data_IF_781977090788
#
_entry.id   IF_781977090788
#
_cell.length_a   1.000
_cell.length_b   1.000
_cell.length_c   1.000
_cell.angle_alpha   90.00
_cell.angle_beta   90.00
_cell.angle_gamma   90.00
#
_symmetry.space_group_name_H-M   'P 1'
#
loop_
_entity.id
_entity.type
_entity.pdbx_description
1 polymer ?
#
# COMPACT_ATOMS: atom_id res chain seq x y z
N UNK A 1 -21.57 -19.57 -16.43
CA UNK A 1 -20.39 -18.87 -17.32
C UNK A 1 -21.33 -19.45 -18.59
N UNK A 2 -21.44 -20.59 -18.82
CA UNK A 2 -21.92 -21.08 -20.26
C UNK A 2 -23.10 -20.22 -20.34
N UNK A 3 -24.02 -19.73 -19.79
CA UNK A 3 -25.17 -18.72 -20.38
C UNK A 3 -25.12 -17.84 -20.39
N UNK A 4 -24.19 -16.68 -19.53
CA UNK A 4 -23.55 -15.50 -19.49
C UNK A 4 -22.89 -15.16 -21.27
N UNK A 5 -22.13 -16.45 -21.35
CA UNK A 5 -21.22 -16.26 -23.03
C UNK A 5 -22.37 -16.09 -23.59
N UNK A 6 -23.42 -16.29 -24.18
CA UNK A 6 -24.13 -16.84 -24.75
C UNK A 6 -25.34 -15.51 -24.98
N UNK A 7 -26.26 -15.55 -23.60
CA UNK A 7 -27.04 -14.55 -23.24
C UNK A 7 -26.41 -12.79 -23.05
N UNK A 8 -25.01 -12.57 -22.62
CA UNK A 8 -24.73 -11.40 -22.02
C UNK A 8 -23.05 -11.76 -21.87
N UNK A 9 -22.40 -11.42 -23.48
CA UNK A 9 -21.11 -11.38 -23.31
C UNK A 9 -20.56 -10.49 -22.52
N UNK A 10 -21.06 -9.27 -22.43
CA UNK A 10 -20.14 -8.27 -21.61
C UNK A 10 -20.11 -8.27 -20.06
N UNK A 11 -21.04 -8.81 -19.69
CA UNK A 11 -21.27 -9.39 -17.88
C UNK A 11 -20.69 -10.45 -18.02
N UNK A 12 -20.45 -11.50 -18.90
CA UNK A 12 -19.24 -12.55 -18.88
C UNK A 12 -17.79 -11.65 -18.47
N UNK A 13 -17.82 -10.79 -19.28
CA UNK A 13 -16.15 -10.42 -19.35
C UNK A 13 -15.91 -9.33 -18.51
N UNK A 14 -16.53 -9.16 -18.21
CA UNK A 14 -16.78 -8.32 -16.10
C UNK A 14 -16.37 -8.95 -15.29
N UNK A 15 -17.04 -10.38 -15.13
CA UNK A 15 -17.54 -11.34 -14.11
C UNK A 15 -16.48 -12.21 -14.29
N UNK A 16 -15.96 -13.01 -15.37
CA UNK A 16 -15.15 -14.18 -15.61
C UNK A 16 -13.51 -13.38 -15.99
N UNK A 17 -13.93 -11.79 -15.81
CA UNK A 17 -12.21 -11.83 -16.46
C UNK A 17 -11.05 -12.25 -16.19
N UNK A 18 -10.99 -12.61 -14.82
CA UNK A 18 -9.77 -13.08 -14.38
C UNK A 18 -9.98 -14.75 -14.55
N UNK A 19 -10.99 -15.30 -14.74
CA UNK A 19 -10.77 -17.02 -15.53
C UNK A 19 -10.67 -16.88 -17.11
N UNK A 20 -11.16 -16.21 -17.73
CA UNK A 20 -10.27 -15.85 -18.88
C UNK A 20 -9.33 -15.25 -19.13
N UNK A 21 -8.59 -14.56 -18.78
CA UNK A 21 -6.98 -14.39 -18.06
C UNK A 21 -6.14 -15.91 -17.98
N UNK A 22 -6.68 -16.55 -17.47
CA UNK A 22 -6.41 -17.79 -16.62
C UNK A 22 -6.26 -18.78 -17.40
N UNK A 23 -7.40 -19.12 -18.40
CA UNK A 23 -7.65 -19.80 -19.52
C UNK A 23 -8.69 -21.09 -18.33
N UNK A 24 -9.57 -20.56 -17.52
CA UNK A 24 -10.54 -21.51 -16.76
C UNK A 24 -11.51 -20.92 -17.66
N UNK A 25 -12.15 -22.23 -17.78
CA UNK A 25 -13.74 -22.25 -18.63
C UNK A 25 -14.71 -23.04 -17.96
N UNK A 26 -16.00 -22.83 -18.19
CA UNK A 26 -17.02 -23.62 -17.30
C UNK A 26 -17.09 -24.86 -17.34
N UNK A 27 -15.93 -25.80 -18.59
CA UNK A 27 -16.19 -27.38 -18.36
C UNK A 27 -14.78 -27.14 -17.49
N UNK A 28 -13.62 -26.89 -17.60
CA UNK A 28 -12.23 -27.33 -17.00
C UNK A 28 -12.44 -26.77 -15.27
N UNK A 29 -13.32 -26.32 -15.01
CA UNK A 29 -13.41 -25.66 -13.56
C UNK A 29 -13.62 -26.66 -12.67
N UNK A 30 -14.38 -27.83 -12.93
CA UNK A 30 -14.90 -28.90 -12.20
C UNK A 30 -13.34 -29.90 -11.93
N UNK A 31 -12.80 -30.24 -13.36
CA UNK A 31 -11.71 -30.86 -13.44
C UNK A 31 -10.90 -30.19 -11.88
N UNK A 32 -10.38 -28.59 -12.17
CA UNK A 32 -9.31 -27.99 -11.12
C UNK A 32 -10.04 -28.33 -10.06
N UNK A 33 -11.04 -27.89 -9.66
CA UNK A 33 -11.26 -28.70 -8.20
C UNK A 33 -11.08 -30.23 -7.49
N UNK A 34 -11.20 -30.64 -8.17
CA UNK A 34 -10.83 -32.57 -7.93
C UNK A 34 -9.26 -32.37 -7.78
N UNK A 35 -8.91 -32.00 -8.93
CA UNK A 35 -6.84 -31.46 -8.73
C UNK A 35 -6.34 -30.91 -7.48
N UNK A 36 -7.42 -29.81 -7.29
CA UNK A 36 -6.71 -29.13 -5.79
C UNK A 36 -7.39 -29.95 -4.41
N UNK A 37 -8.73 -30.26 -4.07
CA UNK A 37 -8.62 -31.16 -3.13
C UNK A 37 -8.25 -32.38 -2.85
N UNK A 38 -7.79 -32.65 -4.51
CA UNK A 38 -6.56 -34.24 -4.47
C UNK A 38 -5.08 -33.91 -3.98
N UNK A 39 -4.39 -32.92 -4.08
CA UNK A 39 -4.03 -31.86 -3.80
C UNK A 39 -4.04 -31.96 -2.45
N UNK A 40 -4.55 -30.69 -1.88
CA UNK A 40 -4.94 -30.39 -0.25
C UNK A 40 -5.09 -31.47 0.60
N UNK A 41 -5.38 -32.96 0.11
CA UNK A 41 -5.37 -33.87 0.78
C UNK A 41 -4.26 -35.11 1.09
N UNK A 42 -3.31 -34.68 0.16
CA UNK A 42 -2.06 -35.37 -0.37
C UNK A 42 -1.23 -34.57 0.98
N UNK A 43 -1.14 -33.21 1.08
CA UNK A 43 -0.64 -31.89 1.87
C UNK A 43 -1.30 -31.08 2.47
N UNK A 44 -1.75 -31.86 3.52
CA UNK A 44 -2.89 -30.39 4.60
C UNK A 44 -1.72 -29.28 5.01
N UNK A 45 -0.56 -29.41 4.85
CA UNK A 45 0.17 -28.30 5.83
C UNK A 45 0.27 -27.37 5.05
N UNK A 46 0.06 -26.07 5.69
CA UNK A 46 0.39 -25.01 5.52
C UNK A 46 1.45 -23.85 5.11
N UNK A 47 2.30 -24.31 4.30
CA UNK A 47 3.23 -23.91 3.64
C UNK A 47 3.36 -21.92 3.66
N UNK A 48 4.43 -21.84 4.93
CA UNK A 48 5.20 -20.63 5.49
C UNK A 48 5.32 -19.97 4.28
N UNK A 49 5.90 -18.66 4.12
CA UNK A 49 6.36 -17.52 2.98
C UNK A 49 7.92 -18.07 3.21
N UNK A 50 8.61 -18.63 2.47
CA UNK A 50 10.33 -18.80 2.51
C UNK A 50 10.35 -17.29 2.36
N UNK A 51 10.39 -16.66 2.60
CA UNK A 51 10.19 -15.06 2.76
C UNK A 51 11.56 -14.59 3.97
N UNK A 52 12.89 -14.39 3.80
CA UNK A 52 13.86 -13.85 4.93
C UNK A 52 13.12 -13.06 5.78
N UNK A 53 12.49 -12.97 7.20
CA UNK A 53 12.38 -12.03 8.24
C UNK A 53 13.43 -10.27 7.50
N UNK A 54 12.81 -9.37 7.43
CA UNK A 54 13.23 -8.26 6.85
C UNK A 54 14.45 -7.93 7.97
N UNK A 55 15.88 -7.56 7.43
CA UNK A 55 17.11 -7.36 7.92
C UNK A 55 16.82 -6.00 9.11
N UNK A 56 16.27 -4.90 8.23
CA UNK A 56 15.83 -3.97 8.91
C UNK A 56 14.51 -3.74 8.83
N UNK A 57 13.25 -3.08 9.88
CA UNK A 57 12.35 -3.23 9.73
C UNK A 57 12.00 -1.35 9.45
N UNK A 58 11.33 -0.90 7.91
CA UNK A 58 11.04 -0.10 7.47
C UNK A 58 10.13 1.12 7.92
N UNK A 59 10.57 2.07 8.41
CA UNK A 59 9.43 2.84 8.89
C UNK A 59 8.91 3.75 8.22
N UNK A 60 7.64 3.87 7.91
CA UNK A 60 7.00 4.73 6.52
C UNK A 60 6.62 5.94 7.42
N UNK A 61 6.38 6.27 8.90
CA UNK A 61 6.30 7.59 9.70
C UNK A 61 7.34 8.02 9.86
N UNK A 62 7.23 9.50 10.11
CA UNK A 62 8.43 9.91 10.38
C UNK A 62 8.87 9.59 12.14
N UNK A 63 9.93 9.94 12.87
CA UNK A 63 10.69 9.38 13.99
C UNK A 63 9.68 10.53 15.13
N UNK A 64 9.30 10.40 16.02
CA UNK A 64 9.44 11.43 17.16
C UNK A 64 10.32 12.35 17.53
N UNK A 65 10.33 13.32 17.20
CA UNK A 65 11.25 14.12 17.92
C UNK A 65 11.20 14.01 19.64
N UNK A 66 12.56 14.04 19.49
CA UNK A 66 13.12 14.03 21.04
C UNK A 66 12.61 15.87 21.42
N UNK A 67 12.98 16.19 22.72
CA UNK A 67 12.70 17.20 23.41
C UNK A 67 14.28 18.26 23.17
N UNK A 68 15.19 17.50 23.25
CA UNK A 68 15.88 18.89 22.56
C UNK A 68 16.26 19.10 21.42
N UNK A 69 15.72 18.43 20.23
CA UNK A 69 15.37 18.73 18.86
C UNK A 69 13.85 19.75 19.28
N UNK A 70 13.10 19.63 19.75
CA UNK A 70 11.76 20.56 19.94
C UNK A 70 12.26 21.96 20.45
N UNK A 71 13.32 21.73 20.87
CA UNK A 71 13.61 23.27 22.06
C UNK A 71 14.32 23.70 20.92
N UNK A 72 15.40 23.14 20.03
CA UNK A 72 16.02 23.80 19.22
C UNK A 72 15.08 24.17 17.73
N UNK A 73 14.23 23.26 17.51
CA UNK A 73 13.27 24.25 16.70
C UNK A 73 12.55 25.34 17.06
N UNK A 74 12.33 25.22 18.56
CA UNK A 74 11.70 26.45 18.94
C UNK A 74 12.38 27.54 18.56
N UNK A 75 13.90 27.90 19.31
CA UNK A 75 14.82 28.80 19.35
C UNK A 75 15.24 29.00 18.08
N UNK A 76 15.26 28.26 17.15
CA UNK A 76 15.44 28.41 14.97
C UNK A 76 14.39 29.24 15.43
N UNK A 77 13.04 28.92 15.47
CA UNK A 77 11.43 29.83 14.87
C UNK A 77 11.58 30.80 16.02
N UNK A 78 11.69 31.28 16.95
CA UNK A 78 11.95 32.56 18.17
C UNK A 78 13.25 33.25 17.16
N UNK A 79 14.52 32.92 16.84
CA UNK A 79 14.97 33.83 16.21
C UNK A 79 14.99 34.32 15.09
N UNK A 80 14.55 33.53 14.19
CA UNK A 80 13.66 33.82 12.91
C UNK A 80 12.89 34.67 12.69
N UNK A 81 11.56 34.61 14.15
CA UNK A 81 10.47 36.11 14.21
C UNK A 81 11.26 36.93 14.80
N UNK A 82 12.39 36.76 15.63
CA UNK A 82 12.77 38.52 16.12
C UNK A 82 13.70 38.64 15.00
N UNK A 83 14.28 38.34 14.30
CA UNK A 83 15.06 38.86 12.86
C UNK A 83 14.27 39.53 11.96
N UNK A 84 12.87 38.56 11.93
CA UNK A 84 12.22 39.37 10.90
C UNK A 84 11.27 40.60 11.41
N UNK A 85 11.08 40.72 12.43
CA UNK A 85 10.30 41.60 13.05
C UNK A 85 11.28 43.06 13.12
N UNK A 86 12.99 42.49 13.60
CA UNK A 86 13.93 43.31 13.51
C UNK A 86 14.30 44.48 11.86
N UNK A 87 13.74 43.28 11.22
CA UNK A 87 13.60 43.84 9.42
C UNK A 87 12.67 44.85 9.12
N UNK A 88 11.68 44.44 9.94
CA UNK A 88 10.60 45.78 9.62
C UNK A 88 10.68 47.34 10.26
N UNK A 89 11.45 47.51 11.50
CA UNK A 89 11.50 48.50 12.43
C UNK A 89 12.68 49.52 11.38
N UNK A 90 13.63 48.63 11.34
CA UNK A 90 15.09 49.49 10.19
C UNK A 90 14.29 50.75 8.86
N UNK A 91 13.18 50.34 8.91
CA UNK A 91 12.82 50.83 7.47
C UNK A 91 11.56 52.51 7.70
N UNK A 92 12.09 53.15 8.83
CA UNK A 92 11.14 54.28 9.90
C UNK A 92 11.48 55.02 9.97
N UNK A 93 13.23 55.20 9.86
CA UNK A 93 14.37 56.67 10.31
C UNK A 93 15.02 56.95 9.04
N UNK A 94 14.06 57.46 8.38
CA UNK A 94 14.96 58.17 7.63
C UNK A 94 14.05 59.71 7.05
N UNK A 95 13.54 60.40 7.64
CA UNK A 95 12.74 61.49 7.24
C UNK A 95 13.80 62.64 8.04
#
# INVERSE_FOLDING_TARGET
MRTLIEDEPEKYQTHFSLYAKKGIDADNIEELYKKVHAAIRADPTVKKSEKPQPKEHKRYNLKKLTYDERKNKLIERLNALNNAAGADDDDEEDD
#
